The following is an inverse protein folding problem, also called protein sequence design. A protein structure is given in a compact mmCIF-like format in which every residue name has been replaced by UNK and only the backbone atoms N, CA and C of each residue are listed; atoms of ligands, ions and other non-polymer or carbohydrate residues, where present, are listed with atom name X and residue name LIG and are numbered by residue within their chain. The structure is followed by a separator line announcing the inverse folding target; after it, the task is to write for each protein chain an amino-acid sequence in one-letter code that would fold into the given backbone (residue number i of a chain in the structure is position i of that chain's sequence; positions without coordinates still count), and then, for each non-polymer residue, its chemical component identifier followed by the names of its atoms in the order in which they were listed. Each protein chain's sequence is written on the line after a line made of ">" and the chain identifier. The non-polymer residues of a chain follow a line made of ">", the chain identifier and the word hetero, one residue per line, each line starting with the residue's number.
data_IF_161783170531
#
_entry.id   IF_161783170531
#
_cell.length_a   1.000
_cell.length_b   1.000
_cell.length_c   1.000
_cell.angle_alpha   90.00
_cell.angle_beta   90.00
_cell.angle_gamma   90.00
#
_symmetry.space_group_name_H-M   'P 1'
#
loop_
_entity.id
_entity.type
_entity.pdbx_description
1 polymer ?
#
# COMPACT_ATOMS: atom_id res chain seq x y z
N UNK A 1 31.67 -13.31 -30.48
CA UNK A 1 30.59 -12.45 -30.87
C UNK A 1 30.08 -11.77 -29.72
N UNK A 2 30.34 -10.44 -29.55
CA UNK A 2 30.08 -9.78 -27.95
C UNK A 2 28.61 -8.85 -28.63
N UNK A 3 28.05 -9.63 -27.43
CA UNK A 3 26.41 -8.96 -28.03
C UNK A 3 26.45 -7.61 -27.34
N UNK A 4 25.76 -6.98 -28.59
CA UNK A 4 25.56 -4.92 -28.20
C UNK A 4 24.48 -4.65 -26.78
N UNK A 5 25.66 -4.51 -25.80
CA UNK A 5 25.03 -4.14 -24.30
C UNK A 5 24.51 -2.98 -24.97
N UNK A 6 23.00 -2.73 -25.43
CA UNK A 6 22.19 -1.64 -25.34
C UNK A 6 22.05 -1.05 -24.34
N UNK A 7 22.72 0.41 -24.27
CA UNK A 7 22.93 1.02 -23.41
C UNK A 7 21.55 2.27 -23.74
N UNK A 8 20.54 1.19 -22.86
CA UNK A 8 18.95 2.03 -22.65
C UNK A 8 19.12 3.05 -21.83
N UNK A 9 19.15 4.10 -22.16
CA UNK A 9 19.09 5.51 -21.63
C UNK A 9 18.13 5.91 -21.20
N UNK A 10 17.34 5.38 -19.47
CA UNK A 10 16.65 5.78 -18.90
C UNK A 10 15.95 7.42 -19.36
N UNK A 11 15.11 7.70 -19.37
CA UNK A 11 14.63 9.09 -19.75
C UNK A 11 14.80 9.85 -18.12
N UNK A 12 15.21 10.69 -18.30
CA UNK A 12 15.43 11.88 -17.40
C UNK A 12 13.82 12.11 -16.51
N UNK A 13 12.85 11.98 -17.15
CA UNK A 13 11.59 11.79 -16.97
C UNK A 13 11.02 10.63 -15.86
N UNK A 14 12.11 9.78 -16.34
CA UNK A 14 11.94 8.55 -14.98
C UNK A 14 11.85 8.36 -14.08
N UNK A 15 12.95 9.17 -13.75
CA UNK A 15 13.41 9.53 -12.33
C UNK A 15 12.49 10.35 -11.54
N UNK A 16 11.90 11.65 -11.84
CA UNK A 16 10.79 12.34 -11.55
C UNK A 16 9.52 12.04 -11.22
N UNK A 17 8.96 11.41 -12.76
CA UNK A 17 8.05 10.23 -12.51
C UNK A 17 7.71 9.05 -11.33
N UNK A 18 8.92 8.68 -10.94
CA UNK A 18 9.25 7.12 -10.05
C UNK A 18 9.49 8.16 -8.69
N UNK A 19 9.85 9.61 -8.41
CA UNK A 19 9.82 10.09 -7.60
C UNK A 19 8.08 10.24 -6.79
N UNK A 20 7.45 10.92 -7.49
CA UNK A 20 6.38 11.90 -7.38
C UNK A 20 5.44 10.60 -6.89
N UNK A 21 5.38 9.62 -7.85
CA UNK A 21 4.59 8.27 -7.70
C UNK A 21 4.70 7.38 -6.58
N UNK A 22 6.02 6.98 -6.17
CA UNK A 22 6.37 6.94 -4.55
C UNK A 22 5.85 7.57 -3.73
N UNK A 23 6.35 8.93 -3.71
CA UNK A 23 5.84 9.94 -2.35
C UNK A 23 4.56 9.73 -2.48
N UNK A 24 3.76 9.81 -3.48
CA UNK A 24 2.33 9.43 -3.25
C UNK A 24 2.07 8.21 -2.82
N UNK A 25 2.36 7.38 -3.61
CA UNK A 25 2.10 5.53 -3.09
C UNK A 25 2.25 5.51 -1.46
N UNK A 26 3.11 6.48 -0.83
CA UNK A 26 3.69 6.07 0.50
C UNK A 26 2.57 7.08 1.04
N UNK A 27 2.30 8.04 0.96
CA UNK A 27 1.29 9.18 1.47
C UNK A 27 -0.23 8.40 1.48
N UNK A 28 -0.16 8.00 0.29
CA UNK A 28 -2.12 7.46 0.43
C UNK A 28 -1.65 5.75 1.53
N UNK A 29 -0.70 4.97 1.60
CA UNK A 29 -0.39 3.93 2.26
C UNK A 29 -0.43 4.89 3.79
N UNK A 30 0.29 5.23 4.28
CA UNK A 30 0.05 6.03 5.85
C UNK A 30 -1.21 6.17 5.78
N UNK A 31 -2.17 7.02 5.23
CA UNK A 31 -3.50 7.33 5.28
C UNK A 31 -4.31 6.23 5.52
N UNK A 32 -4.54 4.94 4.57
CA UNK A 32 -4.71 4.12 4.97
C UNK A 32 -4.60 2.91 6.27
N UNK A 33 -3.31 3.17 6.36
CA UNK A 33 -2.90 2.58 7.67
C UNK A 33 -3.46 3.10 8.77
N UNK A 34 -3.64 4.62 9.10
CA UNK A 34 -4.32 5.16 9.81
C UNK A 34 -5.64 5.04 9.70
N UNK A 35 -6.47 4.90 9.00
CA UNK A 35 -7.83 4.89 8.65
C UNK A 35 -8.18 3.55 9.22
N UNK A 36 -7.41 2.02 8.85
CA UNK A 36 -7.96 0.80 9.43
C UNK A 36 -7.92 0.82 10.63
N UNK A 37 -6.37 1.75 11.44
CA UNK A 37 -6.26 1.97 12.92
C UNK A 37 -7.30 2.29 13.68
N UNK A 38 -7.51 3.48 12.94
CA UNK A 38 -9.22 4.46 13.73
C UNK A 38 -10.03 3.77 13.82
N UNK A 39 -10.40 3.18 12.68
CA UNK A 39 -11.58 2.43 12.69
C UNK A 39 -11.54 1.00 13.53
N UNK A 40 -10.44 -0.08 13.58
CA UNK A 40 -10.17 -1.02 14.47
C UNK A 40 -10.64 -0.05 16.03
N UNK A 41 -9.99 1.05 16.22
CA UNK A 41 -10.08 1.61 17.70
C UNK A 41 -11.66 1.92 17.79
N UNK A 42 -12.66 2.72 16.84
CA UNK A 42 -13.53 3.28 16.79
C UNK A 42 -14.62 2.71 15.86
N UNK A 43 -15.23 1.63 15.72
CA UNK A 43 -16.30 1.65 14.51
C UNK A 43 -17.02 2.63 14.30
N UNK A 44 -17.43 3.98 14.95
CA UNK A 44 -18.29 4.86 14.54
C UNK A 44 -17.03 6.01 13.95
N UNK A 45 -16.19 5.59 13.99
CA UNK A 45 -14.88 6.38 12.98
C UNK A 45 -15.53 6.78 11.48
N UNK A 46 -15.40 7.35 10.96
CA UNK A 46 -15.82 7.75 9.26
C UNK A 46 -14.43 8.42 8.94
N UNK A 47 -13.82 7.84 7.51
CA UNK A 47 -12.60 8.59 7.03
C UNK A 47 -13.00 9.75 6.35
N UNK A 48 -11.95 10.27 5.76
CA UNK A 48 -11.92 11.38 4.16
C UNK A 48 -12.38 10.74 3.13
N UNK A 49 -11.82 9.72 3.37
CA UNK A 49 -12.10 8.74 1.75
C UNK A 49 -13.30 8.22 1.68
N UNK A 50 -14.64 8.25 2.75
CA UNK A 50 -15.78 7.64 2.94
C UNK A 50 -16.61 8.42 2.10
N UNK A 51 -16.95 8.38 0.80
CA UNK A 51 -17.45 9.48 -0.05
C UNK A 51 -19.17 9.12 -0.30
N UNK A 52 -19.74 7.78 0.60
CA UNK A 52 -20.88 7.50 -0.05
C UNK A 52 -21.05 6.17 0.97
N UNK A 53 -22.17 5.96 1.19
CA UNK A 53 -22.67 4.54 2.05
C UNK A 53 -21.87 3.68 1.07
N UNK A 54 -22.21 3.74 -0.42
CA UNK A 54 -21.31 2.34 -1.41
C UNK A 54 -19.89 2.96 -1.62
N UNK A 55 -19.54 4.15 -0.93
CA UNK A 55 -17.76 3.93 -1.65
C UNK A 55 -16.91 4.52 -0.07
N UNK A 56 -17.08 3.64 0.91
CA UNK A 56 -16.55 3.56 2.13
C UNK A 56 -15.38 3.13 1.52
N UNK A 57 -13.66 4.30 2.18
CA UNK A 57 -12.41 2.89 2.43
C UNK A 57 -12.31 2.52 4.00
N UNK A 58 -13.32 2.99 4.57
CA UNK A 58 -13.33 2.26 5.89
C UNK A 58 -13.75 1.18 6.27
N UNK A 59 -14.75 1.00 5.49
CA UNK A 59 -14.98 -0.55 5.57
C UNK A 59 -14.38 -1.82 4.27
N UNK A 60 -13.25 -1.17 3.27
CA UNK A 60 -12.84 -1.79 2.57
C UNK A 60 -11.88 -2.26 3.70
N UNK A 61 -10.94 -1.05 3.77
CA UNK A 61 -9.69 -1.47 4.49
C UNK A 61 -9.88 -2.65 6.04
N UNK A 62 -10.90 -1.88 6.67
CA UNK A 62 -11.70 -2.72 7.84
C UNK A 62 -11.76 -4.42 7.56
N UNK A 63 -12.29 -4.64 6.24
CA UNK A 63 -12.85 -6.06 5.69
C UNK A 63 -11.33 -7.17 6.15
N UNK A 64 -12.16 -8.28 5.98
CA UNK A 64 -10.54 -9.36 6.00
C UNK A 64 -9.83 -9.47 4.48
N UNK A 65 -9.82 -8.52 3.56
CA UNK A 65 -9.04 -8.34 2.63
C UNK A 65 -8.37 -7.08 2.71
N UNK A 66 -8.50 -6.23 4.01
CA UNK A 66 -7.50 -5.24 3.56
C UNK A 66 -6.35 -5.81 4.64
N UNK A 67 -6.23 -6.34 5.65
CA UNK A 67 -5.07 -7.12 6.03
C UNK A 67 -4.40 -8.81 5.87
N UNK A 68 -3.26 -8.49 5.45
CA UNK A 68 -2.45 -10.20 4.95
C UNK A 68 -3.54 -10.44 3.54
N UNK A 69 -3.94 -9.63 2.62
CA UNK A 69 -4.64 -9.95 1.51
C UNK A 69 -5.92 -10.57 1.74
N UNK A 70 -6.19 -10.85 2.94
CA UNK A 70 -7.07 -12.03 2.77
C UNK A 70 -6.73 -13.18 2.92
N UNK A 71 -5.43 -13.45 2.69
CA UNK A 71 -5.03 -14.83 2.49
C UNK A 71 -3.69 -15.47 3.54
N UNK A 72 -2.83 -14.42 3.63
CA UNK A 72 -1.96 -14.52 4.79
C UNK A 72 -2.40 -15.16 6.09
N UNK A 73 -3.52 -14.71 6.58
CA UNK A 73 -4.16 -14.83 7.80
C UNK A 73 -4.49 -16.36 7.66
N UNK A 74 -4.82 -17.02 6.29
CA UNK A 74 -5.49 -18.59 6.40
C UNK A 74 -4.34 -19.41 6.38
N UNK A 75 -2.97 -18.71 5.41
CA UNK A 75 -1.86 -19.62 5.54
C UNK A 75 -1.01 -19.82 6.41
N UNK A 76 -0.77 -18.62 6.86
CA UNK A 76 0.26 -18.30 7.91
C UNK A 76 -0.24 -18.17 9.83
N UNK A 77 -1.79 -17.89 9.54
CA UNK A 77 -1.80 -17.86 11.00
C UNK A 77 -2.05 -16.47 11.16
N UNK A 78 -3.71 -16.11 11.82
CA UNK A 78 -4.16 -14.98 12.14
C UNK A 78 -3.14 -13.95 12.84
N UNK A 79 -2.37 -14.17 13.64
CA UNK A 79 -1.51 -13.94 15.04
C UNK A 79 0.12 -14.13 14.22
N UNK A 80 0.15 -14.40 13.17
CA UNK A 80 1.71 -14.44 12.72
C UNK A 80 1.59 -13.03 12.28
N UNK A 81 3.51 -12.93 12.20
CA UNK A 81 4.28 -11.52 11.99
C UNK A 81 3.81 -10.88 10.93
N UNK A 82 3.56 -11.58 9.61
CA UNK A 82 3.08 -11.41 8.18
C UNK A 82 2.13 -11.34 8.15
N UNK A 83 1.18 -11.67 9.04
CA UNK A 83 -0.98 -10.87 8.96
C UNK A 83 -0.86 -9.57 9.31
N UNK A 84 0.17 -8.58 8.31
CA UNK A 84 -0.07 -7.39 8.98
C UNK A 84 -1.17 -6.23 7.77
N UNK A 85 -1.56 -5.12 8.20
CA UNK A 85 -2.18 -4.47 7.29
C UNK A 85 -2.03 -4.16 5.19
N UNK A 86 -3.02 -4.18 4.69
CA UNK A 86 -2.36 -4.11 3.45
C UNK A 86 -1.22 -2.94 3.37
N UNK A 87 -1.67 -1.65 3.77
CA UNK A 87 -1.07 -0.37 3.38
C UNK A 87 0.32 -0.48 4.25
N UNK A 88 1.29 -1.49 5.38
CA UNK A 88 2.30 -2.02 5.70
C UNK A 88 2.84 -2.51 3.77
N UNK A 89 2.14 -3.61 4.00
CA UNK A 89 3.14 -4.19 2.46
C UNK A 89 3.38 -3.17 1.31
N UNK A 90 2.37 -2.02 1.36
CA UNK A 90 1.86 -0.63 0.34
C UNK A 90 3.82 0.25 0.58
N UNK A 91 3.95 0.36 1.73
CA UNK A 91 4.86 1.78 2.47
C UNK A 91 5.99 0.99 1.93
N UNK A 92 6.20 -0.82 2.61
CA UNK A 92 7.67 -1.07 2.05
C UNK A 92 7.72 -1.19 0.73
N UNK A 93 6.95 -1.54 -0.01
CA UNK A 93 6.69 -1.36 -1.47
C UNK A 93 7.04 0.02 -2.10
N UNK A 94 6.39 1.05 -1.33
CA UNK A 94 7.36 2.36 -2.36
C UNK A 94 8.51 2.62 -1.86
N UNK A 95 8.63 2.49 -0.67
CA UNK A 95 10.48 2.84 0.13
C UNK A 95 11.05 2.33 -1.12
N UNK A 96 10.71 0.70 -1.26
CA UNK A 96 12.29 -0.48 -2.31
C UNK A 96 12.25 0.43 -3.36
N UNK A 97 11.18 0.62 -3.71
CA UNK A 97 11.03 1.63 -5.43
C UNK A 97 11.42 2.63 -5.15
N UNK A 98 11.22 3.43 -4.34
CA UNK A 98 12.30 4.25 -4.45
C UNK A 98 13.99 4.52 -4.02
N UNK A 99 14.04 3.49 -3.81
CA UNK A 99 15.81 2.97 -2.84
C UNK A 99 16.37 2.62 -3.93
N UNK A 100 15.78 1.74 -4.93
CA UNK A 100 16.17 0.97 -6.68
C UNK A 100 16.06 1.64 -7.43
#
# INVERSE_FOLDING_TARGET
>A
MAAPVLRVSTPRWERIARFLVCLLGILLSVYAFHVEREKSRDANYQAMCDLSNSISCSKVFGSRWGRGFGLLGSIFGNNSAINQPNSVYGILFYVFQLLL
#
